data_IF_596761554453
#
_entry.id   IF_596761554453
#
_cell.length_a   1.000
_cell.length_b   1.000
_cell.length_c   1.000
_cell.angle_alpha   90.00
_cell.angle_beta   90.00
_cell.angle_gamma   90.00
#
_symmetry.space_group_name_H-M   'P 1'
#
loop_
_entity.id
_entity.type
_entity.pdbx_description
1 polymer ?
#
# COMPACT_ATOMS: atom_id res chain seq x y z
N UNK A 1 -12.06 -9.34 -7.54
CA UNK A 1 -12.11 -8.01 -6.81
C UNK A 1 -10.53 -8.03 -7.46
N UNK A 2 -9.36 -7.94 -6.33
CA UNK A 2 -8.08 -8.41 -6.54
C UNK A 2 -7.80 -8.31 -8.22
N UNK A 3 -7.62 -9.32 -8.78
CA UNK A 3 -7.66 -9.10 -10.07
C UNK A 3 -7.98 -8.37 -10.96
N UNK A 4 -9.54 -7.77 -10.70
CA UNK A 4 -10.30 -6.63 -11.84
C UNK A 4 -9.08 -4.77 -11.28
N UNK A 5 -9.01 -5.37 -10.04
CA UNK A 5 -7.97 -4.08 -9.99
C UNK A 5 -6.64 -3.83 -10.44
N UNK A 6 -6.03 -4.75 -10.50
CA UNK A 6 -4.67 -4.95 -11.47
C UNK A 6 -4.82 -4.99 -12.06
N UNK A 7 -5.48 -4.56 -13.36
CA UNK A 7 -5.41 -4.65 -14.35
C UNK A 7 -6.19 -2.87 -15.14
N UNK A 8 -6.56 -2.40 -14.13
CA UNK A 8 -7.25 -1.03 -14.01
C UNK A 8 -6.34 0.10 -14.05
N UNK A 9 -5.91 0.57 -15.18
CA UNK A 9 -5.40 1.99 -14.91
C UNK A 9 -5.79 2.84 -14.21
N UNK A 10 -5.23 3.46 -13.00
CA UNK A 10 -5.23 4.70 -12.06
C UNK A 10 -4.97 6.18 -12.74
N UNK A 11 -4.41 6.21 -13.93
CA UNK A 11 -4.43 6.78 -14.29
C UNK A 11 -3.18 6.70 -15.61
N UNK A 12 -3.14 7.93 -16.24
CA UNK A 12 -2.07 7.71 -17.35
C UNK A 12 -0.73 7.67 -17.22
N UNK A 13 0.20 7.49 -17.58
CA UNK A 13 1.52 7.66 -17.03
C UNK A 13 2.09 6.36 -18.14
N UNK A 14 4.03 6.21 -17.85
CA UNK A 14 4.78 5.20 -18.25
C UNK A 14 4.84 3.73 -17.91
N UNK A 15 3.56 3.73 -16.59
CA UNK A 15 2.99 2.58 -15.92
C UNK A 15 1.71 2.02 -16.30
N UNK A 16 1.07 2.99 -16.88
CA UNK A 16 -0.50 2.62 -16.98
C UNK A 16 -0.74 0.93 -17.50
N UNK A 17 -2.02 0.67 -16.30
CA UNK A 17 -1.92 -0.60 -15.96
C UNK A 17 -1.59 -1.53 -15.61
N UNK A 18 0.43 -1.22 -15.39
CA UNK A 18 0.89 -2.25 -14.35
C UNK A 18 0.28 -2.43 -13.63
N UNK A 19 0.07 -4.09 -12.39
CA UNK A 19 -0.16 -4.50 -11.24
C UNK A 19 1.01 -3.71 -10.04
N UNK A 20 0.43 -3.68 -9.03
CA UNK A 20 1.21 -3.20 -8.07
C UNK A 20 1.04 -3.15 -6.35
N UNK A 21 1.98 -3.63 -5.80
CA UNK A 21 1.83 -3.55 -4.40
C UNK A 21 2.13 -2.85 -3.64
N UNK A 22 1.84 -1.78 -2.93
CA UNK A 22 1.99 -1.10 -1.66
C UNK A 22 2.20 -2.17 -0.34
N UNK A 23 3.59 -1.34 0.30
CA UNK A 23 3.79 -1.99 1.79
C UNK A 23 2.99 -1.36 2.80
N UNK A 24 2.36 -1.93 3.56
CA UNK A 24 1.80 -1.23 4.98
C UNK A 24 3.01 -0.60 5.50
N UNK A 25 3.77 0.19 5.39
CA UNK A 25 4.65 0.99 5.73
C UNK A 25 5.19 2.23 5.39
N UNK A 26 4.90 3.37 5.79
CA UNK A 26 5.52 4.98 5.73
C UNK A 26 4.90 4.64 3.50
N UNK A 27 3.64 4.37 3.46
CA UNK A 27 2.91 4.44 2.06
C UNK A 27 2.01 4.82 2.24
N UNK A 28 1.29 5.94 2.96
CA UNK A 28 -0.43 6.18 3.03
C UNK A 28 -1.11 6.36 2.28
N UNK A 29 -2.20 5.26 1.77
CA UNK A 29 -3.05 5.70 1.16
C UNK A 29 -4.45 6.29 1.13
N UNK A 30 -4.72 7.70 0.90
CA UNK A 30 -5.92 7.73 1.57
C UNK A 30 -7.40 7.14 2.16
N UNK A 31 -8.15 7.10 2.95
CA UNK A 31 -9.06 6.19 3.24
C UNK A 31 -8.95 5.30 3.10
N UNK A 32 -7.61 4.46 3.18
CA UNK A 32 -7.26 3.13 3.40
C UNK A 32 -6.51 2.60 4.80
N UNK A 33 -7.20 2.54 5.51
CA UNK A 33 -6.85 1.36 6.80
C UNK A 33 -5.36 1.05 6.87
N UNK A 34 -4.27 1.43 7.74
CA UNK A 34 -2.99 1.33 8.03
C UNK A 34 -3.06 0.43 9.33
N UNK A 35 -1.42 -0.25 9.46
CA UNK A 35 -1.69 -0.39 10.83
C UNK A 35 0.15 -0.98 11.06
N UNK A 36 0.65 -1.04 10.09
CA UNK A 36 2.62 -0.52 10.14
C UNK A 36 2.94 -1.61 10.92
N UNK A 37 2.04 -2.98 10.12
CA UNK A 37 2.40 -4.56 10.73
C UNK A 37 2.04 -4.80 12.28
N UNK A 38 1.93 -3.82 13.25
CA UNK A 38 1.81 -3.29 14.58
C UNK A 38 -0.08 -3.76 15.29
N UNK A 39 -0.16 -4.41 16.41
CA UNK A 39 -1.37 -4.56 16.93
C UNK A 39 -1.53 -3.92 17.80
N UNK A 40 -0.66 -3.32 17.95
CA UNK A 40 -0.66 -1.87 19.20
C UNK A 40 -1.57 -0.60 18.15
N UNK A 41 -1.56 -0.49 17.05
CA UNK A 41 -1.86 0.56 15.91
C UNK A 41 -3.51 0.06 16.22
N UNK A 42 -4.56 0.98 16.37
CA UNK A 42 -5.74 1.29 15.74
C UNK A 42 -5.59 1.34 14.73
N UNK A 43 -6.38 0.75 13.84
CA UNK A 43 -6.39 1.21 12.11
C UNK A 43 -6.36 2.54 11.92
N UNK A 44 -5.00 3.04 11.32
CA UNK A 44 -4.71 4.38 11.06
C UNK A 44 -5.11 4.58 9.82
N UNK A 45 -6.13 5.85 9.68
CA UNK A 45 -7.16 5.86 8.11
C UNK A 45 -6.27 7.28 7.88
N UNK A 46 -5.40 7.58 7.50
CA UNK A 46 -4.95 8.77 6.35
C UNK A 46 -5.84 9.55 5.54
N UNK A 47 -5.73 10.80 6.15
CA UNK A 47 -6.76 11.83 5.17
C UNK A 47 -6.04 12.32 3.79
N UNK A 48 -5.05 11.59 3.78
CA UNK A 48 -4.00 12.62 2.19
C UNK A 48 -3.22 11.01 2.25
N UNK A 49 -2.55 10.90 0.59
CA UNK A 49 -1.61 10.15 0.30
C UNK A 49 -0.35 10.71 0.57
N UNK A 50 0.40 9.43 0.79
CA UNK A 50 1.84 9.93 1.07
C UNK A 50 2.42 10.65 0.24
N UNK A 51 3.70 11.51 -0.24
CA UNK A 51 4.23 11.96 -1.53
C UNK A 51 4.93 10.66 -2.33
N UNK A 52 4.49 9.14 -1.87
CA UNK A 52 5.38 8.15 -2.69
C UNK A 52 4.33 7.81 -3.20
N UNK A 53 2.79 7.30 -2.65
CA UNK A 53 1.97 6.92 -3.26
C UNK A 53 1.18 8.26 -4.35
N UNK A 54 1.33 9.51 -4.40
CA UNK A 54 0.85 10.69 -5.31
C UNK A 54 1.72 10.39 -6.26
N UNK A 55 3.02 10.42 -6.31
CA UNK A 55 3.81 9.63 -7.44
C UNK A 55 3.84 8.40 -7.95
N UNK A 56 3.73 7.64 -7.38
CA UNK A 56 2.83 6.09 -7.65
C UNK A 56 1.90 6.18 -8.75
N UNK A 57 0.91 6.86 -8.39
CA UNK A 57 -0.88 6.52 -9.06
C UNK A 57 -0.35 7.92 -9.97
N UNK A 58 0.67 8.88 -10.15
CA UNK A 58 0.83 9.54 -10.99
C UNK A 58 1.72 9.15 -12.07
N UNK A 59 2.64 8.13 -12.00
CA UNK A 59 2.70 7.40 -12.81
C UNK A 59 2.21 6.22 -13.95
N UNK A 60 0.95 5.67 -13.33
CA UNK A 60 -0.19 4.87 -14.16
C UNK A 60 -0.33 3.82 -13.54
N UNK A 61 0.40 3.49 -12.06
CA UNK A 61 0.48 2.11 -11.30
C UNK A 61 -0.92 1.77 -10.67
N UNK A 62 -1.54 0.31 -11.42
CA UNK A 62 -2.75 0.07 -10.64
C UNK A 62 -2.63 -0.85 -9.51
N UNK A 63 -2.66 0.10 -8.46
CA UNK A 63 -2.64 -0.44 -6.83
C UNK A 63 -3.88 -1.05 -6.23
N UNK A 64 -3.68 -2.87 -6.64
CA UNK A 64 -4.65 -3.90 -6.06
C UNK A 64 -4.27 -4.73 -4.64
N UNK A 65 -3.18 -4.27 -4.01
CA UNK A 65 -3.52 -4.40 -2.54
C UNK A 65 -2.23 -3.92 -1.89
N UNK A 66 -2.18 -4.25 -0.75
CA UNK A 66 -0.82 -3.93 -0.10
C UNK A 66 -0.10 -4.84 0.76
N UNK A 67 1.29 -5.22 0.96
CA UNK A 67 2.22 -5.77 1.42
C UNK A 67 1.97 -6.17 3.15
N UNK A 68 2.08 -7.03 3.68
CA UNK A 68 2.26 -7.18 5.09
C UNK A 68 3.72 -6.26 5.79
N UNK A 69 4.32 -5.95 6.61
CA UNK A 69 5.56 -5.31 7.07
C UNK A 69 5.58 -6.26 8.87
N UNK A 70 6.79 -6.37 8.93
CA UNK A 70 6.86 -6.81 10.33
C UNK A 70 6.91 -5.53 11.02
N UNK A 71 6.36 -5.53 12.57
CA UNK A 71 5.99 -4.58 13.02
C UNK A 71 6.86 -3.30 13.26
N UNK A 72 6.48 -2.03 12.78
CA UNK A 72 7.04 -0.82 12.41
C UNK A 72 8.08 -0.99 11.74
N UNK A 73 8.48 -2.20 11.01
CA UNK A 73 9.63 -2.30 10.04
C UNK A 73 11.03 -2.06 10.66
N UNK A 74 10.93 -2.67 11.99
CA UNK A 74 11.60 -3.34 12.65
C UNK A 74 12.59 -4.05 13.31
N UNK A 75 12.30 -5.13 11.96
CA UNK A 75 13.22 -6.38 11.25
C UNK A 75 13.42 -6.29 10.14
N UNK A 76 14.57 -6.81 9.65
CA UNK A 76 14.71 -6.89 8.08
C UNK A 76 14.52 -8.61 7.83
N UNK A 77 13.53 -8.75 8.41
CA UNK A 77 12.65 -10.29 8.06
C UNK A 77 11.09 -9.94 7.43
N UNK A 78 10.49 -10.81 6.97
CA UNK A 78 9.10 -10.21 6.58
C UNK A 78 7.89 -10.69 7.49
N UNK A 79 8.53 -11.30 8.32
CA UNK A 79 6.96 -12.02 8.70
C UNK A 79 6.58 -11.06 10.03
N UNK A 80 5.20 -11.11 10.07
CA UNK A 80 4.30 -9.90 10.76
C UNK A 80 3.56 -10.45 12.28
N UNK A 81 3.61 -10.63 13.05
CA UNK A 81 2.74 -11.20 13.82
C UNK A 81 0.97 -11.00 14.03
N UNK A 82 1.15 -10.17 13.15
CA UNK A 82 -0.38 -9.31 12.89
C UNK A 82 -1.40 -10.13 12.00
N UNK A 83 0.01 -10.55 10.86
CA UNK A 83 -0.57 -10.95 9.88
C UNK A 83 -0.27 -12.45 9.39
N UNK A 84 0.77 -12.94 10.00
CA UNK A 84 1.17 -14.03 9.45
C UNK A 84 2.45 -13.65 9.00
#
# INVERSE_FOLDING_TARGET
HGRQRATQPAGDGPFAGVPFLTKDLYQEMAGVPSMSGSRAYRPYVPDEDSHYIRRVRAAGFSIFGRTTTPELGLKAVTESVLTG
#
